data_IF_978914753227
#
_entry.id   IF_978914753227
#
_cell.length_a   1.000
_cell.length_b   1.000
_cell.length_c   1.000
_cell.angle_alpha   90.00
_cell.angle_beta   90.00
_cell.angle_gamma   90.00
#
_symmetry.space_group_name_H-M   'P 1'
#
loop_
_entity.id
_entity.type
_entity.pdbx_description
1 polymer ?
#
# COMPACT_ATOMS: atom_id res chain seq x y z
N UNK A 1 -21.09 19.70 -3.69
CA UNK A 1 -20.25 20.17 -2.51
C UNK A 1 -19.84 19.27 -1.58
N UNK A 2 -18.02 19.13 -1.33
CA UNK A 2 -17.59 18.10 -0.47
C UNK A 2 -18.60 19.19 1.21
N UNK A 3 -18.98 18.03 1.90
CA UNK A 3 -20.03 18.41 3.01
C UNK A 3 -18.71 18.19 4.41
N UNK A 4 -17.72 18.21 4.33
CA UNK A 4 -16.53 18.10 5.30
C UNK A 4 -15.16 19.13 4.77
N UNK A 5 -14.48 19.57 5.72
CA UNK A 5 -13.63 20.11 5.23
C UNK A 5 -12.52 19.47 5.18
N UNK A 6 -11.41 19.80 4.52
CA UNK A 6 -10.12 18.59 4.00
C UNK A 6 -8.82 19.72 4.86
N UNK A 7 -8.38 19.00 5.35
CA UNK A 7 -6.65 19.58 5.88
C UNK A 7 -5.74 19.66 4.33
N UNK A 8 -6.05 18.82 3.34
CA UNK A 8 -4.98 19.15 2.71
C UNK A 8 -5.74 18.57 1.29
N UNK A 9 -5.74 19.53 0.54
CA UNK A 9 -6.27 19.81 -0.78
C UNK A 9 -6.13 18.80 -1.95
N UNK A 10 -7.08 18.48 -3.06
CA UNK A 10 -6.41 17.63 -4.52
C UNK A 10 -5.89 18.67 -4.95
N UNK A 11 -5.77 19.65 -4.86
CA UNK A 11 -4.65 20.96 -5.40
C UNK A 11 -3.09 20.72 -4.77
N UNK A 12 -3.20 20.81 -3.53
CA UNK A 12 -1.72 20.84 -2.81
C UNK A 12 -1.02 19.47 -3.12
N UNK A 13 -1.87 18.29 -2.99
CA UNK A 13 -1.29 16.76 -3.59
C UNK A 13 -1.14 16.85 -4.99
N UNK A 14 -1.47 17.74 -5.57
CA UNK A 14 -1.28 18.30 -7.33
C UNK A 14 -0.24 18.62 -7.25
N UNK A 15 0.15 19.52 -6.39
CA UNK A 15 1.17 20.51 -6.91
C UNK A 15 2.62 19.51 -6.39
N UNK A 16 2.77 18.34 -5.83
CA UNK A 16 3.57 17.29 -6.25
C UNK A 16 3.81 16.81 -7.17
N UNK A 17 3.35 16.53 -8.54
CA UNK A 17 4.12 16.21 -9.32
C UNK A 17 4.75 17.29 -10.26
N UNK A 18 5.68 16.58 -10.58
CA UNK A 18 6.65 17.68 -10.93
C UNK A 18 6.56 18.36 -12.25
N UNK A 19 5.51 18.57 -13.17
CA UNK A 19 5.31 18.82 -14.00
C UNK A 19 4.07 19.51 -13.85
N UNK A 20 4.05 20.16 -12.30
CA UNK A 20 2.97 20.63 -11.63
C UNK A 20 1.71 20.42 -11.78
N UNK A 21 0.62 21.69 -11.22
CA UNK A 21 -0.73 20.82 -10.93
C UNK A 21 -1.43 21.03 -11.99
N UNK A 22 -1.03 21.66 -13.17
CA UNK A 22 -1.85 21.30 -14.24
C UNK A 22 -1.71 20.19 -15.07
N UNK A 23 -0.72 19.53 -15.35
CA UNK A 23 -0.49 18.30 -15.67
C UNK A 23 -1.90 17.09 -14.69
N UNK A 24 -2.29 17.35 -13.58
CA UNK A 24 -2.98 16.23 -12.80
C UNK A 24 -4.34 17.15 -12.91
N UNK A 25 -4.62 18.48 -12.97
CA UNK A 25 -6.03 19.03 -12.89
C UNK A 25 -6.08 20.04 -14.27
N UNK A 26 -5.25 19.98 -14.86
CA UNK A 26 -5.85 20.96 -16.34
C UNK A 26 -5.73 19.53 -17.32
N UNK A 27 -6.37 18.30 -17.38
CA UNK A 27 -6.51 17.61 -18.41
C UNK A 27 -7.74 16.81 -18.61
N UNK A 28 -8.46 16.72 -19.46
CA UNK A 28 -9.69 16.18 -19.92
C UNK A 28 -9.89 14.64 -19.92
N UNK A 29 -8.81 13.99 -20.33
CA UNK A 29 -8.49 12.49 -20.25
C UNK A 29 -8.03 11.87 -18.25
N UNK A 30 -9.69 11.26 -18.15
CA UNK A 30 -9.86 10.47 -16.84
C UNK A 30 -8.33 9.38 -16.63
N UNK A 31 -8.12 9.25 -17.39
CA UNK A 31 -7.18 7.50 -17.04
C UNK A 31 -5.77 8.61 -16.89
N UNK A 32 -5.27 10.00 -17.89
CA UNK A 32 -4.34 10.94 -17.58
C UNK A 32 -4.08 11.22 -16.00
N UNK A 33 -5.69 11.88 -15.74
CA UNK A 33 -5.19 11.95 -14.57
C UNK A 33 -5.21 11.59 -13.10
N UNK A 34 -6.19 10.37 -13.31
CA UNK A 34 -5.90 9.46 -11.80
C UNK A 34 -4.28 8.57 -12.40
N UNK A 35 -3.30 8.92 -13.19
CA UNK A 35 -2.16 8.37 -13.35
C UNK A 35 -1.06 9.30 -12.64
N UNK A 36 -1.45 10.64 -12.97
CA UNK A 36 -0.81 11.84 -12.76
C UNK A 36 -1.18 12.11 -11.04
N UNK A 37 -2.54 11.89 -10.59
CA UNK A 37 -2.92 12.08 -8.97
C UNK A 37 -2.04 10.74 -8.18
N UNK A 38 -2.21 9.44 -8.66
CA UNK A 38 -1.78 8.84 -8.34
C UNK A 38 -0.11 8.39 -8.31
N UNK A 39 0.90 9.45 -8.84
CA UNK A 39 2.16 10.12 -9.03
C UNK A 39 2.46 11.00 -7.81
N UNK A 40 1.71 12.16 -7.96
CA UNK A 40 1.55 13.41 -6.74
C UNK A 40 0.92 12.52 -5.56
N UNK A 41 0.37 11.33 -5.27
CA UNK A 41 0.07 11.75 -3.59
C UNK A 41 1.17 10.51 -3.61
N UNK A 42 1.48 9.74 -4.49
CA UNK A 42 2.83 8.91 -3.87
C UNK A 42 4.13 10.10 -3.31
N UNK A 43 4.55 10.98 -4.56
CA UNK A 43 5.18 12.08 -3.85
C UNK A 43 5.09 13.07 -2.68
N UNK A 44 3.84 13.27 -2.41
CA UNK A 44 3.31 14.11 -1.12
C UNK A 44 3.73 12.64 -0.04
N UNK A 45 3.03 11.86 -0.33
CA UNK A 45 3.23 10.85 1.32
C UNK A 45 4.74 10.94 0.81
N UNK A 46 5.62 10.64 0.12
CA UNK A 46 6.98 10.36 0.52
C UNK A 46 7.97 11.61 1.16
N UNK A 47 7.25 12.76 1.05
CA UNK A 47 7.79 13.96 1.26
C UNK A 47 6.98 14.06 3.26
N UNK A 48 6.25 13.34 3.33
CA UNK A 48 5.85 13.06 4.45
C UNK A 48 6.70 12.46 5.93
N UNK A 49 7.21 12.56 6.96
CA UNK A 49 7.64 11.93 7.37
C UNK A 49 6.88 11.33 8.84
N UNK A 50 5.44 12.00 9.03
CA UNK A 50 4.53 11.76 9.99
C UNK A 50 3.49 11.14 9.71
N UNK A 51 3.51 10.35 8.99
CA UNK A 51 2.40 9.08 8.74
C UNK A 51 2.28 8.03 9.53
N UNK A 52 1.68 7.88 10.48
CA UNK A 52 1.52 6.73 11.28
C UNK A 52 0.82 5.20 10.69
N UNK A 53 -0.12 6.02 9.69
CA UNK A 53 -0.91 4.66 9.21
C UNK A 53 -1.70 5.54 7.93
N UNK A 54 -2.32 4.60 7.02
CA UNK A 54 -2.91 5.33 6.25
C UNK A 54 -4.02 4.25 5.77
N UNK A 55 -5.10 4.77 5.29
CA UNK A 55 -6.19 4.18 4.95
C UNK A 55 -7.32 5.15 3.88
N UNK A 56 -7.62 4.06 2.59
CA UNK A 56 -8.49 4.79 1.82
C UNK A 56 -9.52 4.17 1.64
N UNK A 57 -10.33 4.68 0.60
CA UNK A 57 -11.63 4.22 -0.27
C UNK A 57 -11.73 4.74 -1.67
N UNK A 58 -12.25 3.56 -2.32
CA UNK A 58 -12.84 3.89 -3.72
C UNK A 58 -13.01 2.98 -4.40
N UNK A 59 -13.39 3.20 -5.64
CA UNK A 59 -13.30 1.99 -6.95
C UNK A 59 -12.46 2.16 -7.50
N UNK A 60 -12.03 1.60 -8.86
CA UNK A 60 -11.09 1.54 -9.56
C UNK A 60 -10.11 3.09 -9.79
N UNK A 61 -10.29 3.73 -10.15
CA UNK A 61 -9.13 5.10 -9.86
C UNK A 61 -8.82 5.36 -8.31
N UNK A 62 -9.84 5.35 -7.49
CA UNK A 62 -9.43 6.15 -6.13
C UNK A 62 -8.30 4.59 -5.34
N UNK A 63 -9.09 3.48 -6.09
CA UNK A 63 -7.95 2.58 -5.36
C UNK A 63 -6.55 2.57 -6.20
N UNK A 64 -6.26 2.68 -7.16
CA UNK A 64 -5.28 3.01 -7.95
C UNK A 64 -3.57 4.35 -7.92
N UNK A 65 -4.89 5.22 -7.50
CA UNK A 65 -4.22 6.37 -6.52
C UNK A 65 -3.83 6.09 -5.18
N UNK A 66 -4.51 5.85 -4.34
CA UNK A 66 -4.15 5.20 -3.02
C UNK A 66 -3.56 4.49 -2.77
N UNK A 67 -3.42 3.29 -3.70
CA UNK A 67 -2.64 2.34 -3.60
C UNK A 67 -0.94 2.66 -3.94
N UNK A 68 -0.75 3.66 -4.95
CA UNK A 68 0.23 3.96 -5.56
C UNK A 68 0.82 4.67 -4.20
N UNK A 69 0.22 5.68 -3.71
CA UNK A 69 0.91 6.11 -2.23
C UNK A 69 1.21 5.24 -1.15
N UNK A 70 0.42 4.18 -0.86
CA UNK A 70 0.34 3.51 0.45
C UNK A 70 1.67 2.26 -0.09
N UNK A 71 2.13 1.67 -1.28
CA UNK A 71 3.02 1.45 -1.77
C UNK A 71 4.22 1.66 -1.42
N UNK A 72 4.15 3.02 -1.34
CA UNK A 72 5.54 3.89 -1.01
C UNK A 72 6.02 4.06 0.66
N UNK A 73 5.19 3.88 1.37
CA UNK A 73 5.37 3.69 3.11
C UNK A 73 6.14 2.24 3.27
N UNK A 74 6.95 2.69 4.24
CA UNK A 74 7.70 1.59 4.90
C UNK A 74 6.68 0.25 4.87
N UNK A 75 6.99 -0.87 4.76
CA UNK A 75 7.00 -2.54 5.05
C UNK A 75 6.46 -2.46 6.53
N UNK A 76 5.16 -2.82 7.36
CA UNK A 76 4.90 -2.97 9.07
C UNK A 76 4.16 -1.73 8.94
N UNK A 77 4.22 -0.47 8.04
CA UNK A 77 3.33 0.54 8.55
C UNK A 77 2.25 0.41 8.16
N UNK A 78 0.76 0.56 9.03
CA UNK A 78 -0.62 0.00 9.02
C UNK A 78 -0.99 0.56 7.78
N UNK A 79 -1.32 -0.15 6.76
CA UNK A 79 -1.91 0.37 5.38
C UNK A 79 -3.28 -0.37 5.05
N UNK A 80 -4.67 0.50 4.83
CA UNK A 80 -5.89 -0.27 4.71
C UNK A 80 -6.40 0.40 3.34
N UNK A 81 -6.74 -0.63 2.46
CA UNK A 81 -7.82 -0.08 1.43
C UNK A 81 -9.09 -0.56 0.89
N UNK A 82 -10.10 0.14 1.39
CA UNK A 82 -11.10 -0.57 1.19
C UNK A 82 -11.76 -0.15 -0.27
N UNK A 83 -11.68 -1.11 -1.10
CA UNK A 83 -12.22 -0.99 -2.27
C UNK A 83 -13.01 -2.16 -3.32
N UNK A 84 -13.59 -1.40 -4.10
CA UNK A 84 -14.85 -2.71 -4.90
C UNK A 84 -14.06 -3.69 -5.67
N UNK A 85 -12.55 -3.27 -6.01
CA UNK A 85 -11.56 -4.57 -6.63
C UNK A 85 -11.25 -5.43 -5.38
N UNK A 86 -11.42 -5.23 -4.17
CA UNK A 86 -10.80 -6.16 -3.41
C UNK A 86 -10.82 -7.90 -3.88
N UNK A 87 -12.07 -8.13 -4.28
CA UNK A 87 -12.72 -9.23 -4.35
C UNK A 87 -11.89 -10.09 -6.01
N UNK A 88 -10.86 -9.38 -6.49
CA UNK A 88 -9.90 -9.50 -7.69
C UNK A 88 -8.52 -9.69 -7.95
N UNK A 89 -8.25 -9.56 -8.72
CA UNK A 89 -6.97 -9.28 -9.18
C UNK A 89 -6.58 -8.14 -8.54
N UNK A 90 -5.43 -8.50 -7.68
CA UNK A 90 -4.92 -7.33 -6.63
C UNK A 90 -3.46 -7.07 -6.97
N UNK A 91 -2.63 -7.87 -7.60
CA UNK A 91 -1.54 -7.71 -7.72
C UNK A 91 -0.80 -5.63 -8.31
N UNK A 92 -1.79 -5.07 -9.47
CA UNK A 92 -1.24 -4.11 -9.67
C UNK A 92 -1.62 -2.83 -8.54
N UNK A 93 -2.30 -3.10 -7.52
CA UNK A 93 -2.22 -2.32 -6.75
C UNK A 93 -1.72 -2.67 -4.89
N UNK A 94 -1.59 -3.78 -4.74
CA UNK A 94 -0.68 -4.08 -3.46
C UNK A 94 0.77 -4.36 -3.68
N UNK A 95 0.96 -5.07 -5.06
CA UNK A 95 2.72 -5.06 -5.26
C UNK A 95 3.40 -6.40 -4.86
N UNK A 96 4.57 -5.66 -4.20
CA UNK A 96 5.75 -6.27 -3.12
C UNK A 96 4.96 -5.70 -2.14
N UNK A 97 3.95 -5.21 -1.31
CA UNK A 97 3.88 -4.21 -0.22
C UNK A 97 3.08 -4.71 0.84
N UNK A 98 2.42 -4.42 1.65
CA UNK A 98 1.89 -5.16 2.98
C UNK A 98 0.73 -4.53 3.48
N UNK A 99 -0.12 -4.12 2.44
CA UNK A 99 -1.21 -3.27 1.47
C UNK A 99 -2.60 -4.45 2.24
N UNK A 100 -3.67 -3.96 2.91
CA UNK A 100 -4.51 -4.89 3.34
C UNK A 100 -5.79 -4.39 2.32
N UNK A 101 -5.88 -5.27 1.26
CA UNK A 101 -7.06 -4.85 0.70
C UNK A 101 -8.78 -5.12 1.78
N UNK A 102 -9.31 -4.24 1.84
CA UNK A 102 -10.76 -4.96 2.51
C UNK A 102 -11.71 -4.64 1.43
N UNK A 103 -12.71 -5.94 0.60
CA UNK A 103 -13.71 -5.71 -0.15
C UNK A 103 -14.37 -4.68 0.61
N UNK A 104 -15.25 -3.52 -0.22
CA UNK A 104 -16.74 -2.67 -0.02
C UNK A 104 -17.66 -3.18 0.37
N UNK A 105 -18.25 -4.32 -0.31
CA UNK A 105 -18.69 -5.77 -0.65
C UNK A 105 -20.08 -4.68 -1.54
N UNK A 106 -20.41 -3.63 -1.35
CA UNK A 106 -21.42 -2.53 -2.63
C UNK A 106 -20.26 -1.26 -2.97
N UNK A 107 -20.76 -0.84 -4.52
CA UNK A 107 -20.40 -0.09 -4.41
C UNK A 107 -20.57 0.98 -3.74
N UNK A 108 -19.60 2.27 -4.18
CA UNK A 108 -19.35 3.53 -3.04
C UNK A 108 -20.21 4.22 -3.65
N UNK A 109 -21.38 4.47 -3.53
CA UNK A 109 -22.43 5.43 -4.13
C UNK A 109 -23.18 5.97 -2.89
N UNK A 110 -22.25 6.31 -2.08
CA UNK A 110 -23.07 7.05 -1.10
C UNK A 110 -22.93 5.57 0.66
N UNK A 111 -23.75 6.66 2.15
CA UNK A 111 -23.89 5.39 2.73
C UNK A 111 -25.22 4.87 2.90
N UNK A 112 -24.78 3.27 2.63
CA UNK A 112 -25.55 2.50 3.18
C UNK A 112 -25.81 1.45 4.58
N UNK A 113 -26.34 0.60 4.89
CA UNK A 113 -26.65 -0.04 5.37
C UNK A 113 -25.51 -1.31 5.55
N UNK A 114 -24.51 -1.20 4.70
CA UNK A 114 -23.52 -2.59 4.70
C UNK A 114 -22.29 -1.47 4.37
N UNK A 115 -22.38 -0.34 3.72
CA UNK A 115 -21.31 0.45 4.00
C UNK A 115 -20.67 1.16 4.92
N UNK A 116 -21.62 1.34 5.68
CA UNK A 116 -21.64 1.43 7.20
C UNK A 116 -20.61 1.10 8.03
N UNK A 117 -21.45 -0.37 7.98
CA UNK A 117 -20.85 -1.54 8.52
C UNK A 117 -19.15 -1.65 8.47
N UNK A 118 -18.85 -2.05 6.84
CA UNK A 118 -17.63 -2.19 6.40
C UNK A 118 -16.75 -1.15 6.81
N UNK A 119 -16.80 0.43 6.45
CA UNK A 119 -16.56 1.72 6.95
C UNK A 119 -15.68 1.23 8.05
N UNK A 120 -17.03 0.83 9.05
CA UNK A 120 -16.76 1.30 10.50
C UNK A 120 -15.81 0.12 11.24
N UNK A 121 -15.42 -0.82 10.53
CA UNK A 121 -15.05 -2.12 10.63
C UNK A 121 -13.16 -2.13 9.82
N UNK A 122 -13.43 -0.94 9.10
CA UNK A 122 -12.30 -0.59 8.21
C UNK A 122 -11.65 0.36 9.21
N UNK A 123 -12.11 1.54 10.08
CA UNK A 123 -11.39 2.31 10.87
C UNK A 123 -11.15 1.96 11.78
N UNK A 124 -11.77 0.86 12.80
CA UNK A 124 -11.40 0.26 13.53
C UNK A 124 -10.31 -0.95 13.74
N UNK A 125 -10.13 -1.70 12.16
CA UNK A 125 -8.82 -1.73 11.81
C UNK A 125 -7.51 -1.11 12.19
N UNK A 126 -7.77 0.30 11.24
CA UNK A 126 -6.26 0.64 11.27
C UNK A 126 -6.06 1.38 12.33
N UNK A 127 -7.11 2.00 13.18
CA UNK A 127 -6.87 2.64 14.68
C UNK A 127 -6.23 1.53 15.50
N UNK A 128 -6.64 0.27 15.26
CA UNK A 128 -6.22 -0.96 16.22
C UNK A 128 -4.83 -1.21 15.72
N UNK A 129 -4.09 -1.27 14.23
CA UNK A 129 -3.07 -1.41 14.32
C UNK A 129 -2.25 -0.09 14.54
N UNK A 130 -2.57 1.19 13.96
CA UNK A 130 -1.73 2.21 14.44
C UNK A 130 -1.65 2.06 16.49
N UNK A 131 -2.74 1.86 16.65
CA UNK A 131 -2.52 2.36 18.31
C UNK A 131 -1.98 1.02 19.12
N UNK A 132 -1.56 0.08 18.66
CA UNK A 132 -0.63 -1.30 18.70
C UNK A 132 0.42 -1.69 17.78
N UNK A 133 1.19 -0.66 18.00
CA UNK A 133 1.90 -1.20 16.71
C UNK A 133 2.90 -2.36 17.02
N UNK A 134 3.91 -3.18 15.96
CA UNK A 134 4.23 -4.25 16.66
C UNK A 134 5.30 -4.00 17.30
N UNK A 135 5.94 -4.30 18.00
CA UNK A 135 7.33 -4.58 18.46
C UNK A 135 8.32 -4.37 17.73
N UNK A 136 9.48 -3.93 18.12
CA UNK A 136 10.65 -3.67 17.44
C UNK A 136 11.36 -4.80 17.26
N UNK A 137 11.62 -5.64 16.05
CA UNK A 137 12.77 -6.32 15.76
C UNK A 137 13.73 -6.66 16.10
N UNK A 138 14.06 -6.67 18.02
CA UNK A 138 15.49 -6.81 17.99
C UNK A 138 15.59 -8.57 17.82
N UNK A 139 16.72 -8.32 16.95
CA UNK A 139 17.07 -10.21 16.32
C UNK A 139 18.53 -9.47 15.43
N UNK A 140 18.84 -11.09 15.01
CA UNK A 140 20.13 -11.22 14.01
C UNK A 140 19.85 -10.15 13.25
N UNK A 141 21.28 -9.77 12.19
CA UNK A 141 21.70 -8.83 11.28
C UNK A 141 20.42 -10.08 10.19
N UNK A 142 19.33 -9.32 9.47
CA UNK A 142 18.72 -9.87 8.27
C UNK A 142 19.70 -10.07 7.35
N UNK A 143 19.08 -11.64 6.37
CA UNK A 143 20.20 -11.94 5.15
C UNK A 143 18.48 -12.14 4.10
N UNK A 144 18.61 -11.81 3.23
CA UNK A 144 17.79 -12.33 2.21
C UNK A 144 18.52 -13.61 1.11
N UNK A 145 18.29 -14.39 1.09
CA UNK A 145 18.02 -15.74 0.20
C UNK A 145 17.15 -15.92 -1.07
N UNK A 146 18.04 -15.91 -1.97
CA UNK A 146 16.94 -16.31 -3.32
C UNK A 146 16.87 -17.16 -3.65
N UNK A 147 15.17 -18.28 -3.75
CA UNK A 147 15.17 -20.14 -4.21
C UNK A 147 14.42 -19.87 -5.47
N UNK A 148 14.56 -21.27 -6.21
CA UNK A 148 13.97 -21.40 -7.27
C UNK A 148 14.11 -23.19 -6.72
N UNK A 149 12.42 -23.20 -7.21
CA UNK A 149 12.44 -25.02 -6.82
C UNK A 149 13.41 -25.68 -6.72
N UNK A 150 14.50 -26.15 -7.85
CA UNK A 150 15.46 -26.80 -8.48
C UNK A 150 17.07 -26.27 -7.52
N UNK A 151 16.94 -25.15 -6.62
CA UNK A 151 17.80 -24.66 -5.63
C UNK A 151 17.38 -25.39 -4.23
N UNK A 152 16.29 -25.55 -3.96
CA UNK A 152 15.39 -25.59 -2.86
C UNK A 152 16.60 -26.31 -1.82
N UNK A 153 17.21 -27.45 -2.08
CA UNK A 153 18.33 -28.04 -1.16
C UNK A 153 19.17 -27.72 -0.77
N UNK A 154 20.03 -26.47 -1.56
CA UNK A 154 20.55 -25.95 -1.50
C UNK A 154 20.94 -24.52 -0.59
N UNK A 155 19.95 -23.91 -0.92
CA UNK A 155 19.14 -22.64 -0.10
C UNK A 155 18.78 -22.72 1.51
N UNK A 156 18.04 -23.85 1.51
CA UNK A 156 17.88 -24.74 2.94
C UNK A 156 19.10 -25.07 3.45
N UNK A 157 19.83 -25.59 3.23
CA UNK A 157 21.60 -26.12 3.75
C UNK A 157 22.18 -24.39 4.43
N UNK A 158 22.17 -23.61 2.93
CA UNK A 158 22.28 -22.27 3.60
C UNK A 158 21.79 -21.76 4.55
N UNK A 159 20.33 -21.59 4.44
CA UNK A 159 19.90 -21.15 5.21
C UNK A 159 19.95 -21.86 7.01
N UNK A 160 19.99 -23.22 7.14
CA UNK A 160 20.21 -24.08 8.20
C UNK A 160 21.27 -23.55 9.07
N UNK A 161 22.80 -23.22 8.06
CA UNK A 161 23.83 -23.38 8.85
C UNK A 161 24.03 -21.93 8.74
N UNK A 162 23.24 -20.58 8.50
CA UNK A 162 23.62 -19.19 9.05
C UNK A 162 22.44 -18.49 9.64
N UNK A 163 21.57 -19.46 10.26
CA UNK A 163 20.39 -19.11 11.34
C UNK A 163 21.18 -19.41 12.42
N UNK A 164 21.97 -19.32 12.93
CA UNK A 164 22.56 -18.85 13.94
C UNK A 164 22.95 -17.65 14.49
N UNK A 165 23.32 -17.28 13.69
CA UNK A 165 23.87 -15.81 13.29
C UNK A 165 22.84 -14.70 12.62
N UNK A 166 22.18 -15.12 11.51
CA UNK A 166 21.41 -14.36 10.82
C UNK A 166 20.00 -14.67 10.86
N UNK A 167 18.88 -13.65 10.64
CA UNK A 167 17.53 -14.16 10.48
C UNK A 167 17.23 -14.44 8.69
N UNK A 168 17.11 -15.49 8.10
CA UNK A 168 17.23 -15.82 7.25
C UNK A 168 15.83 -15.83 6.28
N UNK A 169 15.85 -14.43 4.85
CA UNK A 169 14.75 -14.49 4.81
C UNK A 169 14.60 -14.79 3.34
N UNK A 170 13.74 -16.27 2.84
CA UNK A 170 13.82 -16.43 2.14
C UNK A 170 13.23 -16.46 0.39
N UNK A 171 12.91 -15.52 -0.66
CA UNK A 171 12.41 -14.80 -1.64
C UNK A 171 12.51 -15.87 -2.48
N UNK A 172 11.01 -15.99 -3.05
CA UNK A 172 11.51 -17.16 -4.78
C UNK A 172 11.81 -16.16 -5.35
N UNK A 173 12.51 -16.44 -6.59
CA UNK A 173 12.88 -16.03 -7.33
C UNK A 173 12.02 -16.12 -9.27
N UNK A 174 10.74 -15.79 -8.84
CA UNK A 174 9.67 -14.95 -9.86
C UNK A 174 9.61 -13.99 -10.25
N UNK A 175 10.11 -13.26 -10.36
CA UNK A 175 10.45 -11.81 -10.58
C UNK A 175 10.13 -10.77 -9.71
N UNK A 176 9.17 -11.55 -9.18
CA UNK A 176 8.38 -10.70 -7.62
C UNK A 176 9.05 -10.69 -6.45
N UNK A 177 9.22 -11.90 -6.58
CA UNK A 177 10.35 -12.15 -5.31
C UNK A 177 11.83 -11.87 -5.30
N UNK A 178 12.07 -11.30 -6.24
CA UNK A 178 13.40 -10.78 -6.33
C UNK A 178 12.84 -9.08 -5.88
N UNK A 179 11.87 -8.38 -6.36
CA UNK A 179 11.30 -7.09 -5.96
C UNK A 179 11.04 -7.32 -4.90
N UNK A 180 10.43 -8.61 -4.08
CA UNK A 180 10.23 -8.44 -2.49
C UNK A 180 11.41 -7.84 -1.98
N UNK A 181 12.57 -8.59 -2.27
CA UNK A 181 13.87 -8.92 -1.47
C UNK A 181 14.65 -7.37 -1.51
N UNK A 182 14.43 -6.52 -2.56
CA UNK A 182 15.21 -5.25 -3.18
C UNK A 182 14.22 -4.00 -2.26
#
# INVERSE_FOLDING_TARGET
ATTVPVDVSAEEVAAHHPEGRDAVLGNDDRGRSVAAMAFALARFVQSRGDISGMIGIGGGGGTSIVTSAMRTLPLGLPKVMVSTLASGDTAPYVDVSDIVMMPSVTDMAGLNRLSRIVLHNAAQAISGMVGNPAPSADGKPSLGLTMFGVTTPCVTAIADHLRANYDCMVFHATGTGGRTME
#
